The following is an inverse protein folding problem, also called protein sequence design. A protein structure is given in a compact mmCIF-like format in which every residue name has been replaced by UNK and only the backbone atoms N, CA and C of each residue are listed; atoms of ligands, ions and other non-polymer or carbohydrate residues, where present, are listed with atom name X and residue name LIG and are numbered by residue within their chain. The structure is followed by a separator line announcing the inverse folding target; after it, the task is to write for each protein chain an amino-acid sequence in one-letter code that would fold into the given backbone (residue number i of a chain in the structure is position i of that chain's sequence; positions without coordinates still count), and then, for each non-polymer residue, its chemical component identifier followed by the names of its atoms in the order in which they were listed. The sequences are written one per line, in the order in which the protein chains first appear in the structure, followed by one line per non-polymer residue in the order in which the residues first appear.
data_IF_624213993490
#
_entry.id   IF_624213993490
#
_cell.length_a   1.000
_cell.length_b   1.000
_cell.length_c   1.000
_cell.angle_alpha   90.00
_cell.angle_beta   90.00
_cell.angle_gamma   90.00
#
_symmetry.space_group_name_H-M   'P 1'
#
loop_
_entity.id
_entity.type
_entity.pdbx_description
1 polymer ?
#
# COMPACT_ATOMS: atom_id res chain seq x y z
N UNK A 1 -22.46 19.81 39.73
CA UNK A 1 -22.52 20.07 38.37
C UNK A 1 -21.95 18.65 38.10
N UNK A 2 -21.45 17.59 38.03
CA UNK A 2 -22.52 16.43 37.67
C UNK A 2 -22.28 16.01 36.07
N UNK A 3 -20.84 15.22 36.46
CA UNK A 3 -20.53 14.42 35.21
C UNK A 3 -21.32 12.90 34.97
N UNK A 4 -21.80 12.97 34.30
CA UNK A 4 -22.82 11.81 33.79
C UNK A 4 -21.81 10.41 33.88
N UNK A 5 -21.89 9.97 34.69
CA UNK A 5 -21.03 8.56 34.70
C UNK A 5 -22.02 7.09 33.59
N UNK A 6 -21.49 7.19 32.36
CA UNK A 6 -21.74 6.13 30.92
C UNK A 6 -21.46 5.11 31.77
N UNK A 7 -22.16 3.93 32.04
CA UNK A 7 -21.67 2.39 32.45
C UNK A 7 -22.34 1.93 30.98
N UNK A 8 -20.66 1.53 30.63
CA UNK A 8 -20.63 0.40 29.11
C UNK A 8 -20.55 -0.93 29.35
N UNK A 9 -22.03 -1.71 29.48
CA UNK A 9 -22.53 -3.26 29.80
C UNK A 9 -20.78 -3.55 29.76
N UNK A 10 -20.65 -4.18 30.45
CA UNK A 10 -19.04 -5.45 30.25
C UNK A 10 -19.55 -6.50 30.20
N UNK A 11 -20.01 -7.26 29.53
CA UNK A 11 -20.08 -8.62 29.18
C UNK A 11 -18.36 -9.18 29.64
N UNK A 12 -18.62 -9.58 30.91
CA UNK A 12 -17.52 -10.36 31.83
C UNK A 12 -16.75 -11.43 30.57
N UNK A 13 -15.09 -11.02 31.43
CA UNK A 13 -14.41 -12.61 31.60
C UNK A 13 -13.27 -12.14 32.04
N UNK A 14 -13.02 -12.15 33.88
CA UNK A 14 -11.94 -11.89 34.54
C UNK A 14 -10.35 -11.75 33.60
N UNK A 15 -9.56 -10.53 34.35
CA UNK A 15 -8.14 -10.66 34.00
C UNK A 15 -7.62 -9.72 33.11
N UNK A 16 -7.74 -8.47 33.58
CA UNK A 16 -7.14 -6.76 32.92
C UNK A 16 -7.42 -7.23 31.35
N UNK A 17 -8.69 -7.41 31.31
CA UNK A 17 -8.88 -7.21 29.57
C UNK A 17 -10.13 -6.50 28.93
N UNK A 18 -9.77 -5.17 28.41
CA UNK A 18 -10.77 -4.22 28.10
C UNK A 18 -11.35 -4.45 26.27
N UNK A 19 -12.34 -5.13 26.26
CA UNK A 19 -12.89 -5.40 25.38
C UNK A 19 -13.79 -4.22 24.53
N UNK A 20 -13.38 -3.66 23.27
CA UNK A 20 -13.86 -2.17 22.41
C UNK A 20 -14.28 -2.97 21.15
N UNK A 21 -15.79 -3.10 20.73
CA UNK A 21 -15.88 -3.47 19.96
C UNK A 21 -16.99 -1.98 19.49
N UNK A 22 -16.50 -1.22 18.12
CA UNK A 22 -16.60 -0.66 17.87
C UNK A 22 -17.67 -0.45 17.02
N UNK A 23 -18.97 -0.48 17.25
CA UNK A 23 -19.96 0.17 16.51
C UNK A 23 -20.05 1.38 15.80
N UNK A 24 -20.47 1.43 15.05
CA UNK A 24 -20.39 2.83 14.57
C UNK A 24 -20.86 4.32 14.52
N UNK A 25 -20.84 4.12 15.87
CA UNK A 25 -21.52 5.36 16.43
C UNK A 25 -20.67 5.90 18.13
N UNK A 26 -19.12 4.57 18.35
CA UNK A 26 -18.89 4.84 19.68
C UNK A 26 -17.82 6.06 19.51
N UNK A 27 -18.36 7.03 20.45
CA UNK A 27 -17.19 8.37 20.95
C UNK A 27 -15.88 7.80 21.80
N UNK A 28 -15.18 7.35 21.78
CA UNK A 28 -13.74 6.97 22.73
C UNK A 28 -13.26 8.35 23.20
N UNK A 29 -13.48 8.37 24.75
CA UNK A 29 -12.57 9.62 25.31
C UNK A 29 -11.99 9.19 25.98
N UNK A 30 -10.74 9.87 25.89
CA UNK A 30 -9.16 9.46 26.57
C UNK A 30 -9.59 8.75 27.82
N UNK A 31 -8.59 7.76 27.78
CA UNK A 31 -8.42 6.66 29.08
C UNK A 31 -6.57 7.40 29.25
N UNK A 32 -6.59 8.47 30.45
CA UNK A 32 -5.06 8.19 30.89
C UNK A 32 -4.51 7.05 30.86
N UNK A 33 -3.41 6.86 29.80
CA UNK A 33 -2.44 5.88 29.94
C UNK A 33 -2.88 4.68 30.20
N UNK A 34 -3.83 3.99 29.56
CA UNK A 34 -4.51 2.36 30.26
C UNK A 34 -4.14 2.11 28.54
N UNK A 35 -3.29 0.63 28.65
CA UNK A 35 -3.35 -0.66 27.61
C UNK A 35 -4.60 -0.50 27.58
N UNK A 36 -5.17 -0.63 25.79
CA UNK A 36 -6.26 -1.36 25.46
C UNK A 36 -5.51 -2.41 24.54
N UNK A 37 -6.01 -3.59 25.13
CA UNK A 37 -6.28 -5.08 24.46
C UNK A 37 -6.60 -5.00 23.43
N UNK A 38 -6.91 -4.97 22.36
CA UNK A 38 -7.53 -4.79 21.31
C UNK A 38 -7.48 -6.12 21.15
N UNK A 39 -8.71 -7.07 20.95
CA UNK A 39 -8.85 -8.50 19.85
C UNK A 39 -8.91 -8.32 18.65
N UNK A 40 -7.95 -9.50 17.65
CA UNK A 40 -8.54 -8.97 16.42
C UNK A 40 -9.06 -10.36 15.81
N UNK A 41 -9.68 -10.34 14.50
CA UNK A 41 -10.08 -11.52 13.89
C UNK A 41 -8.95 -12.54 14.21
N UNK A 42 -8.85 -13.64 14.33
CA UNK A 42 -7.36 -14.54 14.61
C UNK A 42 -7.15 -14.62 13.35
N UNK A 43 -8.24 -14.70 12.02
CA UNK A 43 -7.67 -15.20 11.01
C UNK A 43 -6.54 -14.24 9.92
N UNK A 44 -7.15 -12.84 10.55
CA UNK A 44 -6.44 -12.12 9.86
C UNK A 44 -5.09 -11.78 10.18
N UNK A 45 -4.48 -11.85 11.85
CA UNK A 45 -3.13 -11.59 12.51
C UNK A 45 -3.21 -12.45 13.71
N UNK A 46 -2.89 -14.20 13.28
CA UNK A 46 -2.81 -15.06 14.76
C UNK A 46 -1.69 -14.69 15.59
N UNK A 47 -0.80 -13.76 15.29
CA UNK A 47 0.36 -13.89 16.16
C UNK A 47 0.28 -12.29 16.98
N UNK A 48 -0.54 -11.48 17.06
CA UNK A 48 -0.87 -10.12 17.99
C UNK A 48 -1.46 -10.59 19.31
N UNK A 49 -0.67 -10.59 20.64
CA UNK A 49 -1.29 -10.90 21.51
C UNK A 49 -1.11 -9.67 22.32
N UNK A 50 -0.98 -8.22 22.16
CA UNK A 50 -1.14 -6.88 22.79
C UNK A 50 -0.90 -5.64 21.38
N UNK A 51 -1.45 -4.57 21.57
CA UNK A 51 -0.89 -3.18 20.71
C UNK A 51 -1.00 -2.13 21.89
N UNK A 52 -0.52 -1.29 21.74
CA UNK A 52 -0.74 0.10 21.67
C UNK A 52 -1.51 1.00 20.64
N UNK A 53 -2.84 1.58 21.18
CA UNK A 53 -3.75 2.48 20.64
C UNK A 53 -3.52 3.84 20.71
N UNK A 54 -2.95 4.03 19.51
CA UNK A 54 -2.75 5.91 19.85
C UNK A 54 -4.48 6.03 19.28
N UNK A 55 -4.84 7.41 20.62
CA UNK A 55 -5.94 8.09 19.88
C UNK A 55 -5.65 9.50 19.58
N UNK A 56 -5.95 9.71 18.63
CA UNK A 56 -5.56 11.51 18.50
C UNK A 56 -6.37 12.64 19.61
N UNK A 57 -6.23 13.62 20.06
CA UNK A 57 -6.85 14.22 20.84
C UNK A 57 -8.01 15.31 20.25
N UNK A 58 -8.26 14.86 19.11
CA UNK A 58 -9.67 15.65 18.29
C UNK A 58 -10.76 14.80 18.87
N UNK A 59 -11.98 15.53 18.99
CA UNK A 59 -13.22 15.10 18.87
C UNK A 59 -13.30 14.63 17.31
N UNK A 60 -13.22 14.15 16.07
CA UNK A 60 -13.39 13.61 15.11
C UNK A 60 -15.07 13.04 14.99
N UNK A 61 -16.17 14.00 14.88
CA UNK A 61 -17.42 13.45 14.52
C UNK A 61 -17.98 13.28 13.16
N UNK A 62 -16.81 12.61 12.64
CA UNK A 62 -16.97 12.09 11.17
C UNK A 62 -17.26 10.48 10.84
N UNK A 63 -17.49 9.93 11.73
CA UNK A 63 -17.51 8.84 11.42
C UNK A 63 -15.98 7.91 10.81
N UNK A 64 -14.77 8.73 10.38
CA UNK A 64 -13.58 8.86 10.54
C UNK A 64 -12.39 8.03 11.33
N UNK A 65 -13.14 7.89 12.31
CA UNK A 65 -12.08 8.16 13.69
C UNK A 65 -10.66 6.72 13.34
N UNK A 66 -8.90 7.62 13.10
CA UNK A 66 -8.26 7.27 13.24
C UNK A 66 -8.05 6.29 14.39
N UNK A 67 -8.09 5.14 14.50
CA UNK A 67 -6.95 4.29 15.39
C UNK A 67 -5.92 3.46 14.83
N UNK A 68 -4.75 3.77 15.64
CA UNK A 68 -3.60 2.98 15.32
C UNK A 68 -3.06 2.24 15.86
N UNK A 69 -3.45 0.97 15.94
CA UNK A 69 -2.31 -0.41 16.84
C UNK A 69 -1.07 -0.65 16.60
N UNK A 70 -0.48 -0.61 17.40
CA UNK A 70 1.26 -0.22 17.20
C UNK A 70 1.90 -1.58 17.98
N UNK A 71 2.21 -2.75 17.92
CA UNK A 71 3.02 -3.85 18.75
C UNK A 71 4.00 -3.71 19.22
N UNK A 72 4.42 -3.17 20.14
CA UNK A 72 5.90 -2.88 20.17
C UNK A 72 6.82 -3.82 19.78
N UNK A 73 6.19 -5.55 19.97
CA UNK A 73 7.23 -6.54 19.87
C UNK A 73 7.17 -6.60 18.49
N UNK A 74 6.22 -6.97 17.53
CA UNK A 74 6.28 -7.21 15.80
C UNK A 74 6.37 -6.09 14.82
N UNK A 75 6.21 -4.56 15.18
CA UNK A 75 6.31 -3.69 14.70
C UNK A 75 5.22 -3.95 13.09
N UNK A 76 3.96 -4.39 13.39
CA UNK A 76 2.72 -4.20 12.41
C UNK A 76 1.88 -3.01 12.72
N UNK A 77 1.75 -2.25 11.67
CA UNK A 77 0.84 -1.38 11.34
C UNK A 77 -0.68 -1.81 11.05
N UNK A 78 -1.97 -1.89 11.65
CA UNK A 78 -2.53 -1.35 11.44
C UNK A 78 -3.60 -0.07 11.43
N UNK A 79 -4.83 0.07 10.32
CA UNK A 79 -4.87 1.66 10.10
C UNK A 79 -6.40 1.24 9.67
N UNK A 80 -7.05 2.00 10.59
CA UNK A 80 -8.27 1.80 11.16
C UNK A 80 -9.50 2.72 10.53
N UNK A 81 -8.57 3.22 9.42
CA UNK A 81 -9.23 4.45 8.49
C UNK A 81 -10.19 3.99 6.99
N UNK A 82 -11.15 4.78 6.53
CA UNK A 82 -11.41 4.24 5.45
C UNK A 82 -10.87 4.81 4.28
N UNK A 83 -9.66 5.71 4.76
CA UNK A 83 -8.62 6.27 3.93
C UNK A 83 -7.10 6.15 4.70
N UNK A 84 -6.23 5.89 3.70
CA UNK A 84 -4.55 5.96 4.12
C UNK A 84 -4.43 7.37 4.02
N UNK A 85 -4.44 8.19 5.00
CA UNK A 85 -4.08 9.63 4.82
C UNK A 85 -3.06 9.91 5.39
N UNK A 86 -3.00 11.30 4.89
CA UNK A 86 -1.59 12.14 6.19
C UNK A 86 -1.75 12.10 7.24
N UNK A 87 -2.55 12.05 7.63
CA UNK A 87 -2.40 11.35 9.32
C UNK A 87 -1.79 10.02 9.26
N UNK A 88 -2.16 9.43 8.59
CA UNK A 88 -1.08 7.59 8.60
C UNK A 88 0.30 8.34 8.66
N UNK A 89 0.86 9.07 8.12
CA UNK A 89 1.89 9.84 7.97
C UNK A 89 3.14 9.92 9.05
N UNK A 90 2.34 10.99 9.84
CA UNK A 90 2.39 11.56 11.59
C UNK A 90 2.57 10.20 12.25
N UNK A 91 1.77 9.04 12.35
CA UNK A 91 1.74 8.31 13.06
C UNK A 91 3.28 7.03 12.70
N UNK A 92 3.12 6.74 11.26
CA UNK A 92 4.34 6.35 10.74
C UNK A 92 5.64 6.61 11.13
N UNK A 93 5.64 7.91 11.00
CA UNK A 93 6.78 8.86 11.82
C UNK A 93 7.08 8.49 13.17
N UNK A 94 5.90 8.58 14.33
CA UNK A 94 5.83 8.21 15.27
C UNK A 94 6.54 6.60 15.77
N UNK A 95 6.43 5.90 14.76
CA UNK A 95 7.30 3.89 14.58
C UNK A 95 8.22 3.98 14.22
N UNK A 96 8.51 4.99 13.10
CA UNK A 96 9.64 5.31 12.83
C UNK A 96 9.46 4.55 11.44
N UNK A 97 9.33 4.95 9.97
CA UNK A 97 8.98 4.57 8.86
C UNK A 97 10.20 3.54 8.37
N UNK A 98 11.45 3.78 9.11
CA UNK A 98 13.00 2.96 8.68
C UNK A 98 12.15 1.50 9.60
N UNK A 99 11.20 1.39 10.99
CA UNK A 99 11.23 0.18 11.42
C UNK A 99 10.06 -0.51 11.01
N UNK A 100 8.72 -0.09 10.61
CA UNK A 100 7.46 -1.18 9.93
C UNK A 100 8.04 -2.53 9.01
N UNK A 101 7.87 -3.24 9.46
CA UNK A 101 8.46 -4.52 8.79
C UNK A 101 6.87 -4.64 7.80
N UNK A 102 5.82 -4.55 8.43
CA UNK A 102 4.31 -5.17 7.96
C UNK A 102 3.19 -4.29 8.09
N UNK A 103 2.39 -4.20 7.06
CA UNK A 103 1.36 -3.27 7.17
C UNK A 103 0.23 -4.14 6.62
N UNK A 104 -0.93 -4.30 7.75
CA UNK A 104 -2.15 -5.10 7.00
C UNK A 104 -3.34 -3.43 6.84
N UNK A 105 -3.81 -3.64 6.07
CA UNK A 105 -4.56 -2.65 5.28
C UNK A 105 -6.23 -3.13 5.71
N UNK A 106 -6.66 -3.04 6.69
CA UNK A 106 -8.63 -3.28 6.96
C UNK A 106 -9.19 -3.09 6.00
N UNK A 107 -10.04 -3.39 5.73
CA UNK A 107 -11.15 -3.91 4.84
C UNK A 107 -12.25 -2.60 4.66
N UNK A 108 -12.28 -1.76 5.49
CA UNK A 108 -12.94 -0.16 5.95
C UNK A 108 -12.19 0.23 4.79
N UNK A 109 -10.81 0.33 4.21
CA UNK A 109 -9.83 0.96 3.48
C UNK A 109 -10.21 1.13 2.12
N UNK A 110 -10.70 2.02 1.41
CA UNK A 110 -11.22 2.15 0.21
C UNK A 110 -10.38 2.20 -1.10
N UNK A 111 -9.52 3.15 -0.30
CA UNK A 111 -8.38 4.28 -1.06
C UNK A 111 -6.71 4.04 0.12
N UNK A 112 -6.03 4.06 -0.99
CA UNK A 112 -4.48 4.18 -0.37
C UNK A 112 -4.44 5.76 -0.93
N UNK A 113 -3.94 6.53 -0.29
CA UNK A 113 -3.90 7.63 -0.29
C UNK A 113 -2.70 8.18 -0.61
N UNK A 114 -2.19 9.49 -1.38
CA UNK A 114 -0.99 10.08 -1.98
C UNK A 114 0.44 9.75 -0.43
N UNK A 115 1.44 9.36 -0.94
CA UNK A 115 2.25 9.06 0.00
C UNK A 115 2.10 8.01 1.43
N UNK A 116 1.40 7.58 1.44
CA UNK A 116 0.49 6.65 2.82
C UNK A 116 1.65 5.89 3.22
N UNK A 117 2.73 5.00 2.26
CA UNK A 117 3.48 4.46 3.26
C UNK A 117 4.98 4.97 2.49
N UNK A 118 5.00 6.00 1.79
CA UNK A 118 6.51 6.59 0.92
C UNK A 118 7.56 6.58 2.33
N UNK A 119 8.74 5.68 1.85
CA UNK A 119 10.16 6.09 2.77
C UNK A 119 10.01 4.77 3.61
N UNK A 120 8.93 4.31 3.66
CA UNK A 120 9.06 2.73 4.70
C UNK A 120 9.91 1.99 4.42
N UNK A 121 11.22 2.04 4.20
CA UNK A 121 12.51 1.35 3.63
C UNK A 121 12.09 0.32 4.57
N UNK A 122 11.85 -0.23 5.08
CA UNK A 122 11.94 -1.61 5.68
C UNK A 122 10.47 -2.51 5.87
N UNK A 123 9.78 -1.88 5.36
CA UNK A 123 8.71 -2.89 5.17
C UNK A 123 8.55 -3.84 3.81
N UNK A 124 8.24 -5.07 4.70
CA UNK A 124 9.00 -6.42 3.85
C UNK A 124 7.56 -6.84 2.85
N UNK A 125 6.49 -6.49 3.66
CA UNK A 125 4.88 -6.68 3.02
C UNK A 125 3.93 -5.89 3.72
N UNK A 126 3.27 -5.95 2.56
CA UNK A 126 1.89 -5.26 2.99
C UNK A 126 0.58 -6.15 2.31
N UNK A 127 -0.45 -6.21 3.08
CA UNK A 127 -1.97 -6.60 2.63
C UNK A 127 -2.36 -5.62 2.58
N UNK A 128 -3.25 -5.70 1.16
CA UNK A 128 -3.97 -4.60 0.62
C UNK A 128 -5.34 -5.44 0.33
N UNK A 129 -6.43 -5.14 1.01
CA UNK A 129 -8.00 -5.99 1.13
C UNK A 129 -8.69 -5.37 -0.17
N UNK A 130 -9.41 -6.42 -1.04
CA UNK A 130 -10.54 -6.53 -2.09
C UNK A 130 -11.37 -4.87 -1.68
N UNK A 131 -11.18 -4.25 -0.76
CA UNK A 131 -12.08 -2.64 -0.60
C UNK A 131 -11.58 -1.63 -0.89
N UNK A 132 -10.02 -1.80 -1.47
CA UNK A 132 -9.45 -1.18 -1.91
C UNK A 132 -9.42 -0.55 -3.32
N UNK A 133 -10.03 0.55 -3.91
CA UNK A 133 -10.12 1.24 -5.99
C UNK A 133 -8.98 1.41 -6.05
N UNK A 134 -8.13 2.63 -5.13
CA UNK A 134 -6.89 2.92 -5.75
C UNK A 134 -6.00 2.98 -5.08
N UNK A 135 -4.59 3.37 -5.37
CA UNK A 135 -3.31 3.06 -5.18
C UNK A 135 -2.95 5.02 -5.42
N UNK A 136 -2.83 5.42 -4.26
CA UNK A 136 -2.11 6.95 -4.84
C UNK A 136 -0.97 7.48 -5.51
N UNK A 137 -1.02 7.97 -5.64
CA UNK A 137 0.70 8.65 -6.36
C UNK A 137 1.73 8.70 -5.19
N UNK A 138 2.89 7.82 -5.42
CA UNK A 138 4.19 7.96 -4.37
C UNK A 138 3.61 7.19 -3.07
N UNK A 139 2.57 6.06 -3.32
CA UNK A 139 1.59 5.90 -1.92
C UNK A 139 2.76 4.46 -1.18
N UNK A 140 3.38 4.17 -2.01
CA UNK A 140 4.39 3.08 -1.20
C UNK A 140 6.03 3.33 -2.54
N UNK A 141 6.27 4.36 -2.53
CA UNK A 141 7.93 5.25 -3.09
C UNK A 141 8.56 4.83 -2.23
N UNK A 142 10.07 4.40 -2.56
CA UNK A 142 11.07 3.96 -1.47
C UNK A 142 10.67 2.71 -0.50
N UNK A 143 9.84 2.00 -0.71
CA UNK A 143 9.90 0.96 -0.02
C UNK A 143 10.45 0.04 -0.37
N UNK A 144 11.91 -0.17 0.20
CA UNK A 144 13.32 -0.08 -0.62
C UNK A 144 13.10 -1.85 -0.28
N UNK A 145 12.67 -2.13 1.43
CA UNK A 145 12.68 -3.79 1.51
C UNK A 145 11.36 -4.48 1.28
N UNK A 146 10.34 -4.33 0.36
CA UNK A 146 9.37 -4.10 -0.18
C UNK A 146 9.23 -5.26 -1.00
N UNK A 147 9.25 -7.04 -1.01
CA UNK A 147 9.48 -7.93 -1.80
C UNK A 147 8.33 -7.97 -2.55
N UNK A 148 7.11 -8.28 -2.55
CA UNK A 148 5.82 -8.69 -2.90
C UNK A 148 4.71 -7.53 -2.71
N UNK A 149 4.16 -7.33 -3.66
CA UNK A 149 2.69 -6.69 -3.48
C UNK A 149 1.84 -7.40 -4.53
N UNK A 150 0.67 -8.13 -3.71
CA UNK A 150 -0.22 -8.00 -4.74
C UNK A 150 -1.38 -7.30 -4.42
N UNK A 151 -1.81 -6.66 -5.79
CA UNK A 151 -2.81 -5.81 -6.26
C UNK A 151 -4.11 -6.26 -6.25
N UNK A 152 -5.06 -5.90 -5.55
CA UNK A 152 -6.47 -6.68 -5.67
C UNK A 152 -7.08 -6.45 -6.76
N UNK A 153 -8.03 -7.46 -7.54
CA UNK A 153 -8.61 -7.20 -8.74
C UNK A 153 -10.17 -6.00 -8.10
N UNK A 154 -10.30 -5.01 -7.08
CA UNK A 154 -11.06 -4.15 -7.23
C UNK A 154 -10.32 -2.92 -7.54
N UNK A 155 -8.91 -2.71 -7.74
CA UNK A 155 -7.99 -1.70 -7.89
C UNK A 155 -8.06 -1.34 -9.52
N UNK A 156 -8.48 -0.22 -9.95
CA UNK A 156 -8.71 0.32 -10.83
C UNK A 156 -7.75 1.35 -11.63
N UNK A 157 -6.84 2.23 -10.85
CA UNK A 157 -5.84 2.56 -10.59
C UNK A 157 -4.55 3.01 -10.33
N UNK A 158 -3.20 2.98 -10.09
CA UNK A 158 -1.93 2.88 -9.92
C UNK A 158 -1.37 4.30 -10.26
N UNK A 159 -1.30 5.18 -8.84
CA UNK A 159 -0.60 6.57 -9.15
C UNK A 159 0.47 6.31 -10.14
N UNK A 160 0.83 7.83 -9.49
CA UNK A 160 2.37 8.08 -10.64
C UNK A 160 3.52 7.76 -9.24
N UNK A 161 4.22 7.31 -9.49
CA UNK A 161 5.74 7.02 -8.69
C UNK A 161 4.99 5.82 -7.50
N UNK A 162 4.04 5.23 -7.68
CA UNK A 162 3.18 4.73 -6.60
C UNK A 162 4.05 3.49 -5.89
N UNK A 163 5.18 2.77 -6.31
CA UNK A 163 6.17 1.57 -6.12
C UNK A 163 7.86 2.17 -6.51
N UNK A 164 7.44 3.60 -7.04
CA UNK A 164 9.12 3.76 -7.54
C UNK A 164 9.88 3.57 -6.42
N UNK A 165 11.00 3.17 -6.84
CA UNK A 165 12.19 3.09 -5.68
C UNK A 165 12.25 1.27 -4.94
N UNK A 166 11.06 0.54 -5.04
CA UNK A 166 11.03 -0.39 -4.31
C UNK A 166 11.63 -1.76 -5.00
N UNK A 167 13.24 -1.54 -4.79
CA UNK A 167 14.34 -2.18 -5.14
C UNK A 167 14.55 -3.58 -4.95
N UNK A 168 13.57 -4.30 -3.99
CA UNK A 168 13.53 -5.46 -3.85
C UNK A 168 12.41 -6.59 -3.83
N UNK A 169 11.88 -5.51 -4.64
CA UNK A 169 10.18 -6.16 -5.42
C UNK A 169 10.64 -6.74 -6.43
N UNK A 170 10.28 -8.30 -6.09
CA UNK A 170 10.76 -9.00 -7.32
C UNK A 170 9.61 -9.61 -8.40
N UNK A 171 8.78 -9.48 -7.77
CA UNK A 171 7.62 -9.59 -8.45
C UNK A 171 6.03 -8.81 -8.32
N UNK A 172 5.19 -8.43 -9.09
CA UNK A 172 3.67 -7.64 -8.97
C UNK A 172 3.00 -8.18 -10.01
N UNK A 173 2.03 -8.43 -9.26
CA UNK A 173 0.74 -8.86 -10.11
C UNK A 173 -0.15 -7.68 -10.52
N UNK A 174 -0.21 -7.50 -11.46
CA UNK A 174 -1.63 -6.16 -11.64
C UNK A 174 -2.46 -6.93 -12.16
N UNK A 175 -4.26 -6.37 -11.67
CA UNK A 175 -4.90 -7.46 -11.80
C UNK A 175 -5.58 -6.50 -13.44
N UNK A 176 -6.17 -7.01 -14.14
CA UNK A 176 -6.87 -6.91 -15.38
C UNK A 176 -8.11 -5.48 -15.02
N UNK A 177 -8.87 -5.24 -13.93
CA UNK A 177 -9.19 -4.24 -13.33
C UNK A 177 -8.24 -2.98 -13.59
N UNK A 178 -6.90 -2.77 -13.60
CA UNK A 178 -6.53 -1.69 -13.32
C UNK A 178 -6.65 -1.26 -14.73
N UNK A 179 -7.18 -0.52 -15.19
CA UNK A 179 -7.17 0.68 -16.57
C UNK A 179 -6.27 1.84 -16.31
N UNK A 180 -5.04 2.30 -15.74
CA UNK A 180 -4.36 3.20 -15.18
C UNK A 180 -3.12 2.45 -14.88
N UNK A 181 -1.65 2.67 -15.36
CA UNK A 181 -0.47 2.67 -14.38
C UNK A 181 -0.15 4.03 -15.10
N UNK A 182 0.52 4.45 -13.93
CA UNK A 182 1.14 6.16 -13.75
C UNK A 182 2.15 6.09 -13.84
N UNK A 183 2.89 7.74 -14.49
CA UNK A 183 4.18 7.96 -14.54
C UNK A 183 5.00 7.43 -13.49
N UNK A 184 6.54 6.51 -13.88
CA UNK A 184 7.18 5.94 -12.96
C UNK A 184 6.81 5.13 -11.82
N UNK A 185 5.61 5.05 -11.98
CA UNK A 185 4.74 4.21 -11.33
C UNK A 185 5.44 2.59 -10.57
N UNK A 186 6.41 1.82 -11.43
CA UNK A 186 7.56 0.48 -10.93
C UNK A 186 8.76 1.36 -11.72
N UNK A 187 9.17 2.61 -11.78
CA UNK A 187 10.50 3.03 -11.93
C UNK A 187 11.63 2.35 -10.80
N UNK A 188 12.89 2.00 -10.46
CA UNK A 188 13.87 1.26 -10.43
C UNK A 188 13.13 0.14 -8.96
N UNK A 189 12.50 -0.74 -9.61
CA UNK A 189 12.33 -1.75 -9.09
C UNK A 189 13.11 -2.77 -9.67
N UNK A 190 14.56 -2.64 -8.83
CA UNK A 190 15.78 -2.88 -9.83
C UNK A 190 16.00 -4.74 -9.54
N UNK A 191 15.03 -5.14 -8.70
CA UNK A 191 14.66 -7.06 -8.52
C UNK A 191 13.47 -7.03 -9.38
N UNK A 192 13.07 -7.03 -10.03
CA UNK A 192 11.66 -6.60 -10.45
C UNK A 192 12.06 -7.66 -11.83
N UNK A 193 11.57 -9.38 -12.01
CA UNK A 193 12.10 -9.90 -12.95
C UNK A 193 11.28 -10.07 -14.05
N UNK A 194 9.55 -9.90 -13.92
CA UNK A 194 8.84 -9.78 -14.73
C UNK A 194 7.41 -8.87 -14.53
N UNK A 195 6.79 -8.73 -15.77
CA UNK A 195 5.60 -8.05 -15.48
C UNK A 195 4.72 -8.55 -16.44
N UNK A 196 3.73 -8.79 -16.20
CA UNK A 196 2.48 -8.57 -17.54
C UNK A 196 1.83 -7.67 -16.64
N UNK A 197 1.59 -6.60 -18.20
CA UNK A 197 0.72 -5.77 -18.47
C UNK A 197 -0.97 -5.87 -18.59
N UNK A 198 -1.79 -5.77 -17.90
CA UNK A 198 -3.60 -6.35 -17.85
C UNK A 198 -3.84 -5.95 -19.51
N UNK A 199 -4.54 -5.72 -20.16
CA UNK A 199 -5.25 -5.84 -21.29
C UNK A 199 -6.31 -4.89 -21.12
N UNK A 200 -6.25 -3.74 -20.30
CA UNK A 200 -7.85 -2.69 -20.04
C UNK A 200 -6.49 -1.95 -19.96
N UNK A 201 -4.62 -1.48 -19.93
CA UNK A 201 -4.23 -0.32 -20.17
C UNK A 201 -3.77 -0.31 -21.40
N UNK A 202 -4.11 1.00 -21.78
CA UNK A 202 -3.91 1.45 -23.41
C UNK A 202 -2.58 2.19 -23.73
N UNK A 203 -1.74 2.50 -22.61
CA UNK A 203 -0.62 3.35 -22.72
C UNK A 203 -0.08 3.19 -21.46
N UNK A 204 1.76 2.99 -21.74
CA UNK A 204 2.33 2.55 -20.72
C UNK A 204 3.38 4.25 -20.65
N UNK A 205 3.19 4.93 -19.51
CA UNK A 205 3.38 5.60 -19.07
C UNK A 205 5.30 6.02 -19.13
N UNK A 206 5.29 7.33 -19.18
CA UNK A 206 7.27 7.66 -19.38
C UNK A 206 7.29 6.81 -18.10
N UNK A 207 8.76 6.62 -18.03
CA UNK A 207 9.49 5.65 -17.32
C UNK A 207 8.79 4.38 -16.42
N UNK A 208 7.33 4.31 -16.33
CA UNK A 208 6.48 3.11 -15.86
C UNK A 208 7.25 2.19 -15.27
N UNK A 209 8.44 1.34 -16.66
CA UNK A 209 9.68 0.31 -15.18
C UNK A 209 10.65 0.75 -15.75
N UNK A 210 10.77 2.30 -16.00
CA UNK A 210 12.40 2.70 -16.09
C UNK A 210 13.52 1.97 -14.90
N UNK A 211 14.36 1.64 -15.45
CA UNK A 211 15.91 0.90 -14.51
C UNK A 211 15.46 -0.37 -13.29
N UNK A 212 14.46 -0.98 -13.69
CA UNK A 212 13.91 -2.59 -13.71
C UNK A 212 15.43 -3.26 -14.29
N UNK A 213 16.17 -2.76 -13.52
CA UNK A 213 18.21 -3.93 -14.00
C UNK A 213 17.63 -5.42 -14.40
N UNK A 214 16.80 -5.72 -13.32
CA UNK A 214 16.44 -7.47 -13.38
C UNK A 214 15.29 -7.51 -14.53
N UNK A 215 14.52 -6.73 -14.82
CA UNK A 215 13.23 -7.07 -15.63
C UNK A 215 13.58 -7.72 -16.69
N UNK A 216 13.19 -9.41 -16.76
CA UNK A 216 13.78 -10.33 -17.87
C UNK A 216 12.80 -10.26 -19.34
N UNK A 217 11.86 -10.20 -18.61
CA UNK A 217 10.52 -10.36 -19.61
C UNK A 217 9.70 -9.36 -19.37
N UNK A 218 8.84 -8.81 -20.41
CA UNK A 218 7.18 -7.98 -20.21
C UNK A 218 6.60 -8.72 -20.96
N UNK A 219 5.28 -8.50 -21.42
CA UNK A 219 4.01 -9.05 -22.06
C UNK A 219 2.84 -7.81 -22.37
N UNK A 220 3.17 -7.00 -23.44
CA UNK A 220 2.59 -5.68 -23.56
C UNK A 220 1.29 -6.65 -23.91
N UNK A 221 0.06 -5.98 -23.86
CA UNK A 221 -1.05 -6.54 -24.58
C UNK A 221 -1.31 -5.78 -25.63
N UNK A 222 -2.30 -6.51 -26.70
CA UNK A 222 -2.97 -5.91 -28.04
C UNK A 222 -3.68 -4.54 -27.42
N UNK A 223 -4.19 -4.23 -26.65
CA UNK A 223 -4.88 -2.95 -25.86
C UNK A 223 -4.12 -1.81 -26.06
N UNK A 224 -2.41 -1.87 -25.75
CA UNK A 224 -1.78 -0.86 -25.99
C UNK A 224 -1.19 -0.09 -27.19
N UNK A 225 -1.78 0.87 -26.92
CA UNK A 225 -1.64 2.18 -28.48
C UNK A 225 -0.28 2.49 -28.35
N UNK A 226 0.19 3.44 -26.99
CA UNK A 226 1.64 3.63 -27.12
C UNK A 226 2.37 3.26 -25.69
N UNK A 227 3.62 3.34 -26.34
CA UNK A 227 4.64 3.28 -24.73
C UNK A 227 5.71 4.56 -24.85
N UNK A 228 5.38 5.55 -24.26
CA UNK A 228 6.11 6.60 -24.04
C UNK A 228 7.82 6.37 -23.25
N UNK A 229 8.51 7.78 -23.74
CA UNK A 229 9.45 7.66 -23.17
C UNK A 229 10.11 7.51 -22.13
N UNK A 230 11.37 6.59 -22.53
CA UNK A 230 11.81 6.04 -21.35
C UNK A 230 11.20 4.68 -20.53
N UNK A 231 9.87 4.61 -21.31
CA UNK A 231 9.60 3.27 -20.34
C UNK A 231 9.69 2.07 -19.38
N UNK A 232 11.10 1.79 -20.33
CA UNK A 232 11.50 0.78 -20.37
C UNK A 232 13.32 1.03 -20.06
N UNK A 233 13.34 2.46 -19.99
CA UNK A 233 15.05 3.02 -19.97
C UNK A 233 15.81 1.81 -18.94
N UNK A 234 17.17 1.35 -19.37
CA UNK A 234 17.67 0.87 -18.54
C UNK A 234 17.33 -0.53 -17.96
N UNK A 235 16.37 -1.35 -18.58
CA UNK A 235 15.98 -2.59 -18.31
C UNK A 235 16.94 -3.56 -19.17
N UNK A 236 18.15 -3.50 -17.35
CA UNK A 236 19.54 -4.32 -18.35
C UNK A 236 19.49 -5.99 -18.71
N UNK A 237 18.71 -6.30 -17.96
CA UNK A 237 18.10 -8.33 -17.97
C UNK A 237 17.41 -8.42 -19.30
N UNK A 238 16.69 -7.07 -19.96
CA UNK A 238 15.38 -7.41 -20.84
C UNK A 238 15.89 -7.87 -22.19
N UNK A 239 15.47 -8.94 -22.40
CA UNK A 239 16.24 -9.69 -23.87
C UNK A 239 15.08 -9.86 -24.65
N UNK A 240 14.34 -9.75 -24.67
CA UNK A 240 13.39 -9.57 -26.00
C UNK A 240 11.82 -9.06 -25.43
N UNK A 241 11.50 -8.18 -26.20
CA UNK A 241 9.90 -7.55 -26.41
C UNK A 241 9.46 -7.45 -27.92
N UNK A 242 7.86 -8.14 -27.48
CA UNK A 242 7.14 -8.80 -28.67
C UNK A 242 6.05 -7.02 -29.04
N UNK A 243 6.07 -6.24 -29.96
CA UNK A 243 5.57 -4.92 -30.21
C UNK A 243 4.15 -5.55 -30.77
N UNK A 244 3.11 -4.87 -29.54
CA UNK A 244 1.92 -5.36 -30.51
C UNK A 244 1.44 -4.31 -31.67
N UNK A 245 0.34 -5.07 -32.75
CA UNK A 245 0.19 -4.37 -34.24
C UNK A 245 -0.55 -2.63 -33.72
N UNK A 246 -1.22 -3.25 -32.42
CA UNK A 246 -1.54 -1.58 -32.18
C UNK A 246 -0.92 -0.78 -31.82
N UNK A 247 0.28 -1.15 -31.68
CA UNK A 247 1.01 0.02 -31.16
C UNK A 247 1.53 1.11 -32.26
N UNK A 248 0.98 2.24 -31.91
CA UNK A 248 0.91 3.55 -32.92
C UNK A 248 2.34 4.42 -33.08
N UNK A 249 2.71 4.19 -31.40
CA UNK A 249 3.94 5.38 -30.82
C UNK A 249 4.87 4.62 -30.06
N UNK A 250 6.18 4.50 -29.75
CA UNK A 250 6.94 4.13 -29.18
C UNK A 250 8.24 5.71 -28.64
N UNK A 251 7.86 6.24 -27.86
CA UNK A 251 8.48 7.33 -27.14
C UNK A 251 10.10 7.53 -27.19
N UNK A 252 10.48 8.79 -27.23
CA UNK A 252 12.09 8.56 -26.99
C UNK A 252 12.87 7.65 -26.03
N UNK A 253 13.96 6.83 -25.93
CA UNK A 253 14.45 6.30 -25.17
C UNK A 253 13.66 5.05 -24.43
N UNK A 254 12.40 5.01 -25.27
CA UNK A 254 11.55 3.99 -24.52
C UNK A 254 12.37 2.35 -24.31
N UNK A 255 13.49 2.25 -24.76
CA UNK A 255 14.30 0.57 -24.27
C UNK A 255 15.87 1.21 -24.47
N UNK A 256 15.96 2.39 -24.02
CA UNK A 256 17.64 3.48 -24.02
C UNK A 256 18.44 2.26 -22.43
N UNK A 257 19.53 1.84 -23.14
CA UNK A 257 20.03 0.79 -21.93
C UNK A 257 19.55 -0.59 -22.16
N UNK A 258 18.66 -1.06 -22.57
CA UNK A 258 18.97 -2.23 -22.44
C UNK A 258 19.84 -3.10 -23.31
N UNK A 259 20.40 -3.20 -22.64
CA UNK A 259 22.07 -3.62 -23.41
C UNK A 259 21.76 -5.44 -23.96
N UNK A 260 20.38 -6.06 -23.58
CA UNK A 260 20.13 -7.75 -23.76
C UNK A 260 19.14 -7.98 -25.06
N UNK A 261 18.59 -6.23 -25.33
CA UNK A 261 17.90 -6.08 -26.67
C UNK A 261 18.02 -6.42 -27.79
#
# INVERSE_FOLDING_TARGET
MGGKIVKIPVHQTSGDVLTVEAKSSMTIRKFKEKLIRLRWDDELAPSLTSAKVFVDDQEVNDGNTVMHAVTQDTKVLVVFTCRVTELAREHIDAVGRHSLKRAVIPNSVTSIEESAFNGCSSLISVTIPDSVTSIGQYAFAWCSSLMSVTIPDSVTSIGNYAFDGCSSLTSVTIPDSVTSIGKSAFSACSSLTSVTIPDSVTSIEKNAFGRCTSLASVTIPESVTSIDGYAFHGCKSLTSVTIPKSVISIGDFAFHGCPAL
#
